data_IF_549699538176
#
_entry.id   IF_549699538176
#
_cell.length_a   1.000
_cell.length_b   1.000
_cell.length_c   1.000
_cell.angle_alpha   90.00
_cell.angle_beta   90.00
_cell.angle_gamma   90.00
#
_symmetry.space_group_name_H-M   'P 1'
#
loop_
_entity.id
_entity.type
_entity.pdbx_description
1 polymer ?
#
# COMPACT_ATOMS: atom_id res chain seq x y z
N UNK A 1 21.55 71.95 12.08
CA UNK A 1 21.29 70.48 12.93
C UNK A 1 21.21 69.28 11.76
N UNK A 2 21.80 68.73 11.06
CA UNK A 2 21.92 67.92 10.05
C UNK A 2 21.16 66.03 11.06
N UNK A 3 19.31 66.15 11.13
CA UNK A 3 19.03 64.45 11.70
C UNK A 3 19.78 63.66 10.50
N UNK A 4 20.37 62.43 10.57
CA UNK A 4 20.97 61.46 9.92
C UNK A 4 19.66 60.74 9.52
N UNK A 5 19.87 60.67 7.99
CA UNK A 5 18.79 59.94 7.21
C UNK A 5 19.12 58.77 7.36
N UNK A 6 19.90 58.39 8.14
CA UNK A 6 19.98 56.71 8.10
C UNK A 6 19.89 55.92 8.75
N UNK A 7 18.29 56.29 9.54
CA UNK A 7 17.86 55.60 10.52
C UNK A 7 16.19 54.89 9.92
N UNK A 8 16.17 55.65 8.50
CA UNK A 8 14.78 55.01 7.75
C UNK A 8 15.15 54.20 6.65
N UNK A 9 15.91 53.84 6.26
CA UNK A 9 16.62 52.80 5.35
C UNK A 9 17.30 51.21 5.63
N UNK A 10 16.76 51.03 7.14
CA UNK A 10 17.12 49.98 7.60
C UNK A 10 15.58 49.32 7.91
N UNK A 11 14.01 49.68 7.73
CA UNK A 11 13.06 49.33 8.21
C UNK A 11 12.78 48.38 7.18
N UNK A 12 13.38 48.60 5.73
CA UNK A 12 12.48 47.97 4.50
C UNK A 12 13.29 47.03 4.16
N UNK A 13 14.15 46.69 5.03
CA UNK A 13 14.36 45.07 4.93
C UNK A 13 13.95 43.59 5.44
N UNK A 14 13.03 43.84 6.13
CA UNK A 14 12.20 42.67 6.89
C UNK A 14 11.66 41.94 5.58
N UNK A 15 12.04 40.78 5.03
CA UNK A 15 11.82 40.19 4.27
C UNK A 15 9.88 39.66 5.01
N UNK A 16 9.32 39.98 4.15
CA UNK A 16 7.64 39.63 4.27
C UNK A 16 7.58 37.99 4.32
N UNK A 17 8.58 37.01 5.54
CA UNK A 17 8.53 35.58 5.14
C UNK A 17 7.16 35.43 5.41
N UNK A 18 6.27 35.04 3.75
CA UNK A 18 5.57 34.42 3.54
C UNK A 18 5.26 33.18 3.35
N UNK A 19 4.39 32.81 5.09
CA UNK A 19 4.73 31.64 5.31
C UNK A 19 3.53 30.43 4.19
N UNK A 20 4.31 29.89 3.27
CA UNK A 20 4.05 28.93 2.33
C UNK A 20 3.54 27.90 2.93
N UNK A 21 2.38 27.48 3.51
CA UNK A 21 2.17 25.98 3.78
C UNK A 21 2.48 25.43 2.99
N UNK A 22 3.13 24.21 3.53
CA UNK A 22 3.80 23.45 2.39
C UNK A 22 1.97 22.71 2.31
N UNK A 23 1.77 22.30 0.97
CA UNK A 23 0.83 21.64 0.77
C UNK A 23 0.49 19.94 1.40
N UNK A 24 -0.36 19.93 2.03
CA UNK A 24 -0.56 18.81 2.97
C UNK A 24 -0.28 17.80 1.94
N UNK A 25 0.94 16.77 2.18
CA UNK A 25 1.01 15.23 1.13
C UNK A 25 -0.48 14.48 1.25
N UNK A 26 -1.23 14.60 0.33
CA UNK A 26 -2.23 13.02 0.31
C UNK A 26 -1.63 11.93 0.15
N UNK A 27 -1.95 11.10 1.36
CA UNK A 27 -1.22 9.87 1.50
C UNK A 27 -2.32 8.68 1.15
N UNK A 28 -2.48 7.63 0.80
CA UNK A 28 -2.99 6.77 0.51
C UNK A 28 -2.61 5.40 1.06
N UNK A 29 -3.46 4.73 1.82
CA UNK A 29 -3.36 3.86 2.97
C UNK A 29 -4.47 2.27 1.98
N UNK A 30 -3.54 1.18 1.54
CA UNK A 30 -4.57 0.06 0.97
C UNK A 30 -4.84 -1.12 1.94
N UNK A 31 -5.49 -1.66 2.44
CA UNK A 31 -5.74 -2.27 3.60
C UNK A 31 -6.30 -3.87 2.89
N UNK A 32 -6.06 -4.78 3.59
CA UNK A 32 -6.59 -5.70 2.62
C UNK A 32 -6.79 -6.72 3.86
N UNK A 33 -8.30 -7.24 4.29
CA UNK A 33 -8.91 -8.00 5.44
C UNK A 33 -9.00 -8.98 4.94
N UNK A 34 -8.04 -10.25 5.59
CA UNK A 34 -7.85 -11.55 4.94
C UNK A 34 -9.06 -12.28 5.66
N UNK A 35 -10.26 -13.09 4.36
CA UNK A 35 -10.89 -13.84 5.10
C UNK A 35 -12.61 -13.85 5.27
N UNK A 36 -12.62 -11.90 5.17
CA UNK A 36 -13.75 -11.47 5.47
C UNK A 36 -14.96 -11.90 3.94
N UNK A 37 -16.22 -12.56 3.76
CA UNK A 37 -17.06 -12.66 2.92
C UNK A 37 -17.53 -11.14 3.07
N UNK A 38 -17.95 -11.13 2.19
CA UNK A 38 -18.89 -9.16 1.62
C UNK A 38 -20.39 -9.75 2.51
N UNK A 39 -21.08 -10.82 2.26
CA UNK A 39 -22.18 -10.38 3.24
C UNK A 39 -22.44 -10.97 4.80
N UNK A 40 -21.03 -11.67 5.32
CA UNK A 40 -20.86 -11.26 6.41
C UNK A 40 -20.42 -9.98 7.29
N UNK A 41 -19.65 -9.07 6.35
CA UNK A 41 -19.12 -8.07 6.75
C UNK A 41 -20.35 -6.85 6.71
N UNK A 42 -21.50 -7.12 5.54
CA UNK A 42 -23.22 -6.52 5.77
C UNK A 42 -23.72 -6.82 7.04
N UNK A 43 -23.68 -7.87 7.98
CA UNK A 43 -24.65 -8.23 9.03
C UNK A 43 -23.66 -7.65 10.01
N UNK A 44 -21.95 -7.87 10.07
CA UNK A 44 -21.77 -7.18 11.55
C UNK A 44 -21.90 -5.87 11.96
N UNK A 45 -21.85 -5.80 12.90
CA UNK A 45 -21.50 -4.91 13.83
C UNK A 45 -20.32 -4.12 13.52
N UNK A 46 -19.69 -3.65 12.75
CA UNK A 46 -18.55 -2.76 12.17
C UNK A 46 -18.84 -1.35 11.91
N UNK A 47 -18.70 -0.32 13.31
CA UNK A 47 -19.25 0.54 13.50
C UNK A 47 -18.40 1.74 12.92
N UNK A 48 -16.83 1.14 12.87
CA UNK A 48 -15.79 2.01 12.12
C UNK A 48 -15.98 1.78 10.38
N UNK A 49 -16.01 0.49 10.08
CA UNK A 49 -16.14 0.29 8.66
C UNK A 49 -17.01 1.17 8.36
N UNK A 50 -18.69 0.95 9.11
CA UNK A 50 -19.56 2.10 8.49
C UNK A 50 -19.27 3.43 8.36
N UNK A 51 -18.48 3.61 9.28
CA UNK A 51 -17.73 5.40 9.16
C UNK A 51 -17.50 5.68 7.83
N UNK A 52 -16.07 4.51 7.53
CA UNK A 52 -15.19 5.20 5.91
C UNK A 52 -15.97 4.53 5.38
N UNK A 53 -16.96 3.88 4.95
CA UNK A 53 -18.16 3.82 3.91
C UNK A 53 -19.01 4.85 3.68
N UNK A 54 -19.79 5.33 4.96
CA UNK A 54 -20.37 6.82 4.46
C UNK A 54 -19.51 7.75 4.22
N UNK A 55 -18.43 7.62 4.62
CA UNK A 55 -17.70 8.85 4.33
C UNK A 55 -17.10 9.18 2.63
N UNK A 56 -17.28 8.00 2.05
CA UNK A 56 -16.80 7.19 0.96
C UNK A 56 -17.85 6.39 0.16
N UNK A 57 -17.35 5.48 -0.57
CA UNK A 57 -18.12 4.63 -1.58
C UNK A 57 -17.59 2.83 -1.37
N UNK A 58 -18.90 2.44 -1.10
CA UNK A 58 -18.64 0.93 -0.82
C UNK A 58 -19.17 0.37 -2.42
N UNK A 59 -18.64 -0.99 -2.64
CA UNK A 59 -18.87 -1.44 -4.13
C UNK A 59 -18.45 -3.23 -3.91
N UNK A 60 -19.50 -3.43 -4.01
CA UNK A 60 -19.04 -5.64 -4.27
C UNK A 60 -17.85 -5.42 -5.27
N UNK A 61 -17.20 -6.22 -5.30
CA UNK A 61 -15.83 -6.24 -5.65
C UNK A 61 -15.94 -8.47 -5.80
N UNK A 62 -15.23 -8.80 -7.08
CA UNK A 62 -15.43 -9.98 -7.28
C UNK A 62 -13.62 -10.38 -7.35
N UNK A 63 -13.31 -11.06 -6.61
CA UNK A 63 -11.52 -11.88 -6.89
C UNK A 63 -11.98 -13.67 -7.13
N UNK A 64 -10.58 -13.99 -7.58
CA UNK A 64 -10.78 -14.88 -7.86
C UNK A 64 -10.97 -15.49 -9.53
N UNK A 65 -11.35 -14.42 -9.89
CA UNK A 65 -11.83 -15.03 -11.58
C UNK A 65 -12.90 -16.02 -11.49
N UNK A 66 -13.61 -16.52 -12.60
CA UNK A 66 -14.57 -17.68 -12.88
C UNK A 66 -14.15 -18.96 -12.59
N UNK A 67 -14.71 -19.70 -11.53
CA UNK A 67 -14.84 -21.29 -11.54
C UNK A 67 -14.83 -22.26 -12.87
N UNK A 68 -13.33 -22.92 -12.88
CA UNK A 68 -13.49 -23.75 -14.00
C UNK A 68 -13.32 -23.01 -15.18
N UNK A 69 -12.28 -21.86 -15.25
CA UNK A 69 -12.21 -21.21 -16.14
C UNK A 69 -10.66 -20.52 -16.59
N UNK A 70 -10.10 -20.15 -17.42
CA UNK A 70 -8.62 -19.71 -17.53
C UNK A 70 -8.55 -18.21 -16.38
N UNK A 71 -9.14 -17.82 -15.90
CA UNK A 71 -8.98 -16.84 -15.18
C UNK A 71 -9.42 -17.09 -13.30
N UNK A 72 -9.62 -18.53 -13.47
CA UNK A 72 -10.09 -19.40 -11.85
C UNK A 72 -8.50 -18.77 -11.59
N UNK A 73 -8.60 -18.29 -10.07
CA UNK A 73 -7.43 -18.16 -8.81
C UNK A 73 -8.06 -19.06 -7.63
N UNK A 74 -7.42 -19.55 -7.02
CA UNK A 74 -8.40 -20.17 -6.14
C UNK A 74 -7.98 -18.83 -4.73
N UNK A 75 -9.23 -18.87 -4.39
CA UNK A 75 -9.75 -17.93 -3.04
C UNK A 75 -8.93 -17.99 -1.72
N UNK A 76 -7.63 -17.88 -1.78
CA UNK A 76 -6.25 -18.42 -0.90
C UNK A 76 -6.08 -17.20 -0.56
N UNK A 77 -5.17 -16.87 0.55
CA UNK A 77 -4.69 -15.69 0.97
C UNK A 77 -3.99 -15.28 -0.26
N UNK A 78 -1.97 -15.95 0.17
CA UNK A 78 -1.47 -15.34 -0.97
C UNK A 78 -1.86 -15.44 -2.68
N UNK A 79 -3.07 -16.26 -3.36
CA UNK A 79 -3.38 -15.97 -4.67
C UNK A 79 -4.16 -14.39 -4.61
N UNK A 80 -4.91 -14.78 -3.21
CA UNK A 80 -5.92 -13.62 -3.34
C UNK A 80 -5.37 -12.09 -3.22
N UNK A 81 -3.95 -11.86 -2.86
CA UNK A 81 -3.34 -10.63 -2.03
C UNK A 81 -2.81 -10.26 -3.62
N UNK A 82 -2.02 -11.26 -4.36
CA UNK A 82 -1.47 -11.18 -5.79
C UNK A 82 -2.67 -10.61 -6.90
N UNK A 83 -3.65 -10.99 -7.13
CA UNK A 83 -4.83 -10.48 -7.54
C UNK A 83 -4.79 -8.79 -7.05
N UNK A 84 -5.43 -8.80 -6.14
CA UNK A 84 -5.32 -7.05 -5.74
C UNK A 84 -4.21 -6.39 -6.08
N UNK A 85 -2.85 -6.62 -5.62
CA UNK A 85 -1.97 -5.89 -5.85
C UNK A 85 -0.96 -5.94 -7.31
N UNK A 86 -1.92 -6.96 -8.08
CA UNK A 86 -1.26 -6.89 -9.27
C UNK A 86 -2.14 -6.44 -10.84
N UNK A 87 -3.59 -7.04 -10.23
CA UNK A 87 -4.70 -6.56 -10.63
C UNK A 87 -4.96 -7.33 -11.69
N UNK A 88 -4.12 -8.51 -11.82
CA UNK A 88 -4.46 -10.16 -12.65
C UNK A 88 -5.04 -11.14 -11.81
N UNK A 89 -4.81 -12.11 -12.78
CA UNK A 89 -5.32 -13.42 -11.81
C UNK A 89 -4.18 -14.64 -11.78
N UNK A 90 -4.11 -15.67 -11.50
CA UNK A 90 -3.60 -16.57 -11.38
C UNK A 90 -2.67 -16.90 -12.39
N UNK A 91 -3.23 -17.51 -13.53
CA UNK A 91 -2.67 -17.31 -14.74
C UNK A 91 -1.48 -16.42 -15.35
N UNK A 92 -1.35 -15.12 -14.89
CA UNK A 92 -1.04 -14.07 -15.00
C UNK A 92 0.05 -14.07 -13.98
N UNK A 93 -0.07 -13.83 -12.62
CA UNK A 93 1.05 -13.60 -11.87
C UNK A 93 1.46 -15.26 -11.06
N UNK A 94 1.36 -16.49 -11.67
CA UNK A 94 1.41 -17.13 -11.49
C UNK A 94 1.73 -17.85 -9.78
N UNK A 95 0.30 -17.15 -8.81
CA UNK A 95 0.92 -17.75 -7.25
C UNK A 95 -0.44 -18.31 -7.02
N UNK A 96 -0.39 -20.01 -7.30
CA UNK A 96 -1.71 -20.62 -6.69
C UNK A 96 -1.70 -21.27 -5.50
N UNK A 97 -0.88 -20.87 -4.44
CA UNK A 97 -1.39 -21.95 -3.08
C UNK A 97 0.13 -20.57 -1.81
N UNK A 98 -0.19 -20.61 -0.90
CA UNK A 98 0.48 -20.39 0.09
C UNK A 98 1.87 -20.63 0.15
N UNK A 99 2.09 -21.65 0.00
CA UNK A 99 3.46 -22.26 -0.99
C UNK A 99 4.23 -21.39 -1.73
N UNK A 100 4.36 -19.88 -1.65
CA UNK A 100 5.02 -19.74 -2.70
C UNK A 100 6.43 -19.91 -3.38
N UNK A 101 6.60 -20.30 -4.70
CA UNK A 101 7.34 -20.46 -5.27
C UNK A 101 7.88 -19.68 -6.21
N UNK A 102 7.39 -19.55 -7.46
CA UNK A 102 7.82 -18.83 -9.14
C UNK A 102 6.70 -17.42 -9.14
N UNK A 103 6.44 -16.64 -8.22
CA UNK A 103 5.83 -15.11 -8.68
C UNK A 103 5.98 -14.95 -10.01
N UNK A 104 5.42 -14.71 -11.16
CA UNK A 104 5.75 -13.32 -12.14
C UNK A 104 5.68 -12.38 -11.72
N UNK A 105 6.99 -11.69 -11.55
CA UNK A 105 7.33 -10.73 -11.36
C UNK A 105 6.82 -9.70 -12.58
N UNK A 106 6.77 -9.95 -14.12
CA UNK A 106 6.78 -9.33 -14.98
C UNK A 106 5.69 -8.54 -14.95
N UNK A 107 4.08 -9.14 -14.05
CA UNK A 107 2.92 -8.52 -13.59
C UNK A 107 3.51 -7.25 -12.57
N UNK A 108 3.49 -6.24 -12.52
CA UNK A 108 3.93 -5.44 -11.64
C UNK A 108 2.70 -4.67 -10.63
N UNK A 109 3.02 -5.17 -9.58
CA UNK A 109 2.19 -5.13 -8.09
C UNK A 109 2.29 -3.40 -8.54
N UNK A 110 1.39 -2.93 -7.27
CA UNK A 110 1.28 -1.57 -7.00
C UNK A 110 2.21 -0.66 -6.90
N UNK A 111 3.02 -1.25 -5.56
CA UNK A 111 4.44 -0.55 -5.60
C UNK A 111 5.29 -0.41 -6.42
N UNK A 112 5.40 -1.61 -7.12
CA UNK A 112 6.26 -1.32 -8.21
C UNK A 112 6.23 -0.48 -8.99
N UNK A 113 4.81 0.13 -9.43
CA UNK A 113 3.97 0.93 -10.42
C UNK A 113 4.30 2.44 -9.60
N UNK A 114 4.09 2.78 -8.49
CA UNK A 114 3.69 3.76 -7.78
C UNK A 114 5.61 3.81 -7.87
N UNK A 115 6.61 3.33 -7.58
CA UNK A 115 7.32 3.84 -7.42
C UNK A 115 8.28 4.05 -8.97
N UNK A 116 7.98 3.57 -10.00
CA UNK A 116 8.12 3.73 -11.33
C UNK A 116 7.81 5.17 -12.14
N UNK A 117 6.02 5.57 -11.37
CA UNK A 117 6.07 6.87 -11.81
C UNK A 117 6.04 8.29 -10.89
N UNK A 118 6.61 7.79 -9.59
CA UNK A 118 7.34 8.61 -8.49
C UNK A 118 8.37 7.81 -7.67
N UNK A 119 9.44 8.38 -8.42
CA UNK A 119 10.74 7.38 -7.54
C UNK A 119 10.48 7.95 -6.11
N UNK A 120 10.66 8.74 -6.10
CA UNK A 120 10.77 9.92 -4.83
C UNK A 120 9.71 9.37 -3.49
N UNK A 121 8.53 8.97 -4.25
CA UNK A 121 7.32 8.61 -3.22
C UNK A 121 7.55 6.91 -1.74
N UNK A 122 7.22 7.88 -0.95
CA UNK A 122 7.56 6.98 0.07
C UNK A 122 6.69 5.32 0.46
N UNK A 123 6.90 4.29 0.62
CA UNK A 123 6.24 3.00 0.17
C UNK A 123 6.35 2.27 1.68
N UNK A 124 5.28 1.97 2.36
CA UNK A 124 5.34 0.86 3.36
C UNK A 124 4.54 -0.65 3.19
N UNK A 125 4.81 -1.17 4.16
CA UNK A 125 4.01 -2.87 4.19
C UNK A 125 4.30 -2.85 5.67
N UNK A 126 2.86 -3.67 6.14
CA UNK A 126 2.90 -3.82 7.37
C UNK A 126 1.90 -5.14 7.33
N UNK A 127 2.47 -6.40 7.65
CA UNK A 127 1.46 -7.73 7.20
C UNK A 127 1.92 -8.70 8.04
N UNK A 128 0.86 -9.77 8.88
CA UNK A 128 1.94 -10.81 9.61
C UNK A 128 2.75 -11.32 9.03
N UNK A 129 2.88 -11.70 7.48
CA UNK A 129 3.55 -13.01 6.92
C UNK A 129 4.81 -12.40 6.25
N UNK A 130 6.06 -12.81 6.71
CA UNK A 130 6.99 -12.06 5.83
C UNK A 130 7.00 -12.40 4.34
N UNK A 131 6.15 -13.36 4.00
CA UNK A 131 6.35 -13.74 2.62
C UNK A 131 5.66 -13.00 1.69
N UNK A 132 4.88 -11.99 2.24
CA UNK A 132 4.26 -10.95 1.59
C UNK A 132 5.32 -9.79 0.86
N UNK A 133 5.89 -9.50 1.50
CA UNK A 133 7.08 -8.88 1.40
C UNK A 133 7.83 -9.53 0.29
N UNK A 134 8.88 -10.50 0.92
CA UNK A 134 9.99 -10.71 -0.02
C UNK A 134 9.57 -11.64 -1.05
N UNK A 135 8.62 -12.35 -0.96
CA UNK A 135 8.55 -13.21 -1.64
C UNK A 135 6.61 -12.71 -3.14
N UNK A 136 5.88 -12.37 -2.63
CA UNK A 136 4.52 -11.86 -3.28
C UNK A 136 4.99 -10.52 -3.93
N UNK A 137 5.36 -9.33 -3.18
CA UNK A 137 5.90 -7.75 -4.01
C UNK A 137 6.99 -8.38 -3.93
N UNK A 138 7.85 -9.02 -3.85
CA UNK A 138 9.48 -9.50 -4.78
C UNK A 138 10.52 -8.66 -4.29
N UNK A 139 10.46 -8.10 -2.64
CA UNK A 139 11.62 -6.89 -2.25
C UNK A 139 12.92 -7.55 -2.82
N UNK A 140 13.73 -6.28 -3.70
CA UNK A 140 15.11 -6.57 -3.84
C UNK A 140 15.42 -7.78 -4.68
N UNK A 141 14.64 -8.78 -5.28
CA UNK A 141 14.79 -9.20 -6.33
C UNK A 141 14.87 -8.72 -7.79
N UNK A 142 15.63 -8.19 -8.70
CA UNK A 142 15.96 -8.03 -9.70
C UNK A 142 14.54 -8.50 -10.64
N UNK A 143 14.14 -9.32 -10.93
CA UNK A 143 13.33 -9.60 -11.37
C UNK A 143 12.00 -8.62 -11.30
N UNK A 144 11.72 -8.45 -9.82
CA UNK A 144 10.84 -7.64 -9.36
C UNK A 144 11.36 -6.23 -9.88
N UNK A 145 11.96 -5.80 -10.22
CA UNK A 145 12.93 -4.52 -10.26
C UNK A 145 13.40 -3.62 -9.32
N UNK A 146 13.83 -4.80 -8.41
CA UNK A 146 14.65 -4.67 -7.20
C UNK A 146 14.53 -3.41 -6.71
N UNK A 147 12.88 -3.34 -6.00
CA UNK A 147 12.41 -3.03 -5.14
C UNK A 147 12.10 -3.11 -3.98
N UNK A 148 12.61 -1.43 -2.98
CA UNK A 148 12.96 -1.49 -2.08
C UNK A 148 11.98 -0.87 -0.52
N UNK A 149 11.45 -1.01 0.41
CA UNK A 149 10.30 -0.51 1.11
C UNK A 149 11.36 0.60 1.96
N UNK A 150 10.04 1.37 2.16
CA UNK A 150 10.89 2.48 3.07
C UNK A 150 10.46 2.28 4.63
N UNK A 151 9.40 1.68 4.83
CA UNK A 151 8.71 1.23 6.11
C UNK A 151 8.20 -0.48 6.07
N UNK A 152 9.08 -1.24 6.74
CA UNK A 152 8.38 -2.90 6.69
C UNK A 152 8.17 -2.93 8.39
N UNK A 153 6.68 -3.69 8.80
CA UNK A 153 6.83 -4.38 9.96
C UNK A 153 5.94 -5.77 9.19
N UNK A 154 6.65 -7.01 9.70
CA UNK A 154 6.61 -8.41 9.03
C UNK A 154 7.21 -9.41 9.69
N UNK A 155 6.87 -10.56 9.67
CA UNK A 155 7.11 -11.74 10.26
C UNK A 155 7.10 -12.24 11.73
N UNK A 156 5.31 -11.93 11.80
CA UNK A 156 4.92 -12.06 13.39
C UNK A 156 4.44 -13.58 13.19
N UNK A 157 4.48 -14.15 12.12
CA UNK A 157 4.22 -15.27 12.08
C UNK A 157 5.60 -16.21 12.80
N UNK A 158 6.81 -15.36 12.54
CA UNK A 158 8.25 -15.77 13.34
C UNK A 158 8.47 -15.89 14.77
N UNK A 159 7.99 -14.39 14.99
CA UNK A 159 7.68 -14.12 16.50
C UNK A 159 6.77 -14.77 17.51
N UNK A 160 7.22 -15.86 18.06
CA UNK A 160 6.14 -16.75 18.74
C UNK A 160 6.18 -16.15 20.13
N UNK A 161 7.09 -15.48 20.54
CA UNK A 161 6.90 -14.77 21.87
C UNK A 161 6.17 -13.73 22.40
N UNK A 162 6.15 -12.75 20.99
CA UNK A 162 5.54 -11.12 21.33
C UNK A 162 4.12 -11.33 20.62
N UNK A 163 4.19 -12.48 19.76
CA UNK A 163 2.79 -12.77 18.50
C UNK A 163 2.50 -14.32 18.85
N UNK A 164 2.09 -14.55 19.59
CA UNK A 164 1.29 -16.25 20.20
C UNK A 164 -0.38 -16.27 19.36
N UNK A 165 0.20 -17.33 18.54
CA UNK A 165 -0.78 -17.66 17.32
C UNK A 165 -0.64 -19.55 17.71
#
# INVERSE_FOLDING_TARGET
>A
MKLPLLALTLLSLLPLASAHAQPRARKVVFLIADGIPADVLAKATTPNIKKVIAAGTYLPAHVGGDLGTYTQTPTISAPGYMDLITGTWGYKHNVWDNAVQAPNYQYKNIFRLLKEARPAAKIGIFSTWLDNRTKLVGEGLPAAGSLKFDYYADGYELDTVAFRH
#
